data_IF_614716167440
#
_entry.id   IF_614716167440
#
_cell.length_a   1.000
_cell.length_b   1.000
_cell.length_c   1.000
_cell.angle_alpha   90.00
_cell.angle_beta   90.00
_cell.angle_gamma   90.00
#
_symmetry.space_group_name_H-M   'P 1'
#
loop_
_entity.id
_entity.type
_entity.pdbx_description
1 polymer ?
#
# COMPACT_ATOMS: atom_id res chain seq x y z
N UNK A 1 14.17 13.86 6.91
CA UNK A 1 13.68 14.13 6.24
C UNK A 1 12.70 13.12 5.62
N UNK A 2 11.89 13.64 4.56
CA UNK A 2 10.56 12.54 4.72
C UNK A 2 10.52 12.78 3.04
N UNK A 3 10.30 11.57 1.68
CA UNK A 3 9.99 11.98 0.98
C UNK A 3 8.48 10.61 0.75
N UNK A 4 8.09 11.43 -0.18
CA UNK A 4 6.70 10.71 -0.96
C UNK A 4 6.80 10.30 -2.57
N UNK A 5 6.02 9.55 -2.91
CA UNK A 5 5.64 8.86 -4.52
C UNK A 5 4.52 8.54 -4.83
N UNK A 6 4.21 9.05 -6.67
CA UNK A 6 2.61 8.36 -6.53
C UNK A 6 3.12 8.07 -8.02
N UNK A 7 3.15 6.97 -8.54
CA UNK A 7 2.51 6.38 -9.85
C UNK A 7 2.05 7.23 -10.29
N UNK A 8 1.67 7.35 -11.70
CA UNK A 8 0.23 7.73 -12.48
C UNK A 8 0.39 6.96 -13.77
N UNK A 9 -0.89 6.60 -14.16
CA UNK A 9 -0.69 6.18 -15.69
C UNK A 9 -2.09 6.32 -16.09
N UNK A 10 -2.43 7.51 -16.74
CA UNK A 10 -3.43 8.20 -17.29
C UNK A 10 -4.14 9.02 -16.45
N UNK A 11 -3.87 9.45 -15.16
CA UNK A 11 -4.23 9.96 -14.06
C UNK A 11 -4.86 11.34 -14.59
N UNK A 12 -6.03 11.51 -13.98
CA UNK A 12 -6.84 12.82 -14.01
C UNK A 12 -5.52 13.91 -13.21
N UNK A 13 -5.63 15.23 -13.83
CA UNK A 13 -4.85 16.27 -13.57
C UNK A 13 -5.63 16.45 -12.08
N UNK A 14 -7.03 16.50 -12.13
CA UNK A 14 -8.01 16.91 -10.81
C UNK A 14 -7.35 16.41 -9.75
N UNK A 15 -7.44 14.54 -9.51
CA UNK A 15 -6.85 13.94 -8.47
C UNK A 15 -5.73 14.33 -8.31
N UNK A 16 -4.92 14.48 -9.06
CA UNK A 16 -2.76 14.83 -8.60
C UNK A 16 -2.91 16.04 -8.31
N UNK A 17 -3.71 17.09 -8.55
CA UNK A 17 -3.84 18.20 -8.03
C UNK A 17 -4.19 18.35 -6.53
N UNK A 18 -5.13 17.57 -5.99
CA UNK A 18 -5.83 17.59 -4.87
C UNK A 18 -5.23 16.50 -4.02
N UNK A 19 -3.74 15.91 -4.31
CA UNK A 19 -2.75 14.25 -3.43
C UNK A 19 -1.92 15.95 -3.58
N UNK A 20 -1.14 16.41 -4.31
CA UNK A 20 -0.54 17.75 -4.64
C UNK A 20 -0.73 18.78 -3.42
N UNK A 21 -2.02 19.49 -3.33
CA UNK A 21 -1.99 19.94 -1.76
C UNK A 21 -1.96 19.26 -0.88
N UNK A 22 -2.20 18.57 -0.47
CA UNK A 22 -2.12 17.48 0.89
C UNK A 22 -0.55 17.55 1.13
N UNK A 23 -0.22 17.66 0.20
CA UNK A 23 1.67 17.03 0.12
C UNK A 23 1.98 18.13 0.50
N UNK A 24 1.89 19.21 -0.35
CA UNK A 24 2.06 20.87 -0.37
C UNK A 24 2.27 20.94 1.45
N UNK A 25 0.97 20.99 1.99
CA UNK A 25 0.48 21.06 2.95
C UNK A 25 0.77 20.15 4.11
N UNK A 26 1.69 19.54 3.94
CA UNK A 26 2.22 18.06 4.85
C UNK A 26 3.57 18.51 5.32
N UNK A 27 4.16 17.94 5.86
CA UNK A 27 5.87 17.83 6.47
C UNK A 27 6.52 16.91 5.42
N UNK A 28 6.10 16.52 4.53
CA UNK A 28 6.84 15.89 3.63
C UNK A 28 8.01 16.74 2.83
N UNK A 29 8.96 16.86 2.41
CA UNK A 29 10.22 17.50 1.59
C UNK A 29 10.58 17.48 0.16
N UNK A 30 10.03 16.34 0.09
CA UNK A 30 10.14 15.59 -1.47
C UNK A 30 9.27 14.69 -2.41
N UNK A 31 8.31 15.49 -2.96
CA UNK A 31 7.48 14.22 -3.59
C UNK A 31 7.96 13.94 -5.10
N UNK A 32 7.76 12.81 -5.59
CA UNK A 32 8.22 11.97 -6.74
C UNK A 32 6.59 11.99 -7.37
N UNK A 33 6.40 12.65 -8.58
CA UNK A 33 5.74 12.20 -9.68
C UNK A 33 6.38 11.05 -10.46
N UNK A 34 6.42 9.63 -10.58
CA UNK A 34 6.26 8.87 -11.44
C UNK A 34 5.38 8.71 -12.71
N UNK A 35 5.29 9.12 -13.92
CA UNK A 35 4.63 9.24 -14.61
C UNK A 35 5.03 7.84 -16.40
N UNK A 36 4.46 7.17 -15.84
CA UNK A 36 4.14 5.74 -16.63
C UNK A 36 3.30 6.03 -17.88
N UNK A 37 2.35 7.05 -18.31
CA UNK A 37 1.76 7.51 -19.21
C UNK A 37 1.95 6.88 -20.88
N UNK A 38 1.54 7.89 -21.70
CA UNK A 38 2.10 7.75 -23.02
C UNK A 38 2.57 9.04 -23.83
N UNK A 39 2.30 9.97 -22.72
CA UNK A 39 2.68 11.53 -22.87
C UNK A 39 2.96 12.33 -21.85
N UNK A 40 3.47 12.84 -21.53
CA UNK A 40 4.37 13.58 -20.35
C UNK A 40 3.77 14.51 -20.24
N UNK A 41 2.36 15.04 -20.72
CA UNK A 41 1.33 16.00 -19.96
C UNK A 41 0.71 16.45 -18.56
N UNK A 42 1.48 15.62 -17.76
CA UNK A 42 1.61 15.77 -16.28
C UNK A 42 3.15 16.64 -15.65
N UNK A 43 3.97 17.00 -16.99
CA UNK A 43 4.81 17.81 -16.59
C UNK A 43 5.17 18.71 -16.01
N UNK A 44 4.13 19.95 -16.06
CA UNK A 44 4.14 21.01 -15.77
C UNK A 44 3.42 21.14 -14.39
N UNK A 45 3.49 19.90 -13.67
CA UNK A 45 3.27 20.16 -12.34
C UNK A 45 4.04 20.02 -11.37
N UNK A 46 5.55 20.03 -12.06
CA UNK A 46 7.11 20.36 -11.39
C UNK A 46 7.04 21.34 -11.11
N UNK A 47 6.60 22.63 -11.61
CA UNK A 47 6.74 24.09 -11.95
C UNK A 47 5.46 24.32 -10.35
N UNK A 48 5.30 23.53 -10.24
CA UNK A 48 4.24 24.15 -8.89
C UNK A 48 4.95 24.37 -7.38
N UNK A 49 5.98 23.76 -7.34
CA UNK A 49 6.71 24.03 -6.08
C UNK A 49 8.08 23.23 -6.26
N UNK A 50 9.70 23.17 -5.47
CA UNK A 50 10.49 22.88 -5.56
C UNK A 50 10.70 21.53 -4.65
N UNK A 51 9.67 21.67 -3.94
CA UNK A 51 9.40 19.87 -3.72
C UNK A 51 9.06 19.08 -4.66
N UNK A 52 8.65 19.32 -5.89
CA UNK A 52 8.14 18.20 -6.60
C UNK A 52 9.38 18.37 -7.52
N UNK A 53 9.69 16.58 -8.06
CA UNK A 53 10.57 15.94 -8.84
C UNK A 53 9.11 15.11 -9.94
N UNK A 54 9.38 15.67 -11.28
CA UNK A 54 8.57 14.65 -12.12
C UNK A 54 9.69 13.80 -13.46
N UNK A 55 9.96 12.87 -13.13
CA UNK A 55 9.98 11.51 -13.34
C UNK A 55 9.17 10.48 -14.48
N UNK A 56 8.97 11.19 -16.09
CA UNK A 56 8.50 10.43 -17.00
C UNK A 56 9.51 8.75 -17.25
N UNK A 57 8.70 7.52 -17.25
CA UNK A 57 9.34 6.57 -17.63
C UNK A 57 8.37 6.02 -18.30
N UNK A 58 9.07 4.56 -18.74
CA UNK A 58 8.37 3.76 -19.44
C UNK A 58 7.55 2.73 -18.55
N UNK A 59 5.80 2.30 -18.90
CA UNK A 59 5.16 1.61 -17.98
C UNK A 59 5.51 0.01 -17.61
N UNK A 60 6.39 0.12 -16.95
CA UNK A 60 7.12 -0.90 -15.75
C UNK A 60 5.70 -1.57 -15.02
N UNK A 61 5.38 -1.48 -14.55
CA UNK A 61 4.21 -1.57 -13.40
C UNK A 61 4.59 -0.65 -12.37
N UNK A 62 2.77 -0.83 -11.35
CA UNK A 62 3.27 0.48 -10.46
C UNK A 62 4.37 -0.07 -9.65
N UNK A 63 4.68 -1.61 -8.74
CA UNK A 63 5.83 -1.42 -7.92
C UNK A 63 7.49 -0.60 -8.85
N UNK A 64 7.38 -1.12 -9.93
CA UNK A 64 8.58 -0.47 -10.56
C UNK A 64 8.55 0.60 -10.90
N UNK A 65 7.62 1.32 -10.63
CA UNK A 65 7.29 2.78 -10.74
C UNK A 65 8.10 3.32 -9.70
N UNK A 66 7.50 3.17 -8.51
CA UNK A 66 7.32 3.23 -7.37
C UNK A 66 8.73 3.31 -7.11
N UNK A 67 9.27 1.79 -7.30
CA UNK A 67 11.23 1.98 -7.17
C UNK A 67 12.41 3.08 -7.63
N UNK A 68 11.34 3.55 -8.60
CA UNK A 68 12.56 4.76 -9.38
C UNK A 68 12.51 5.78 -8.02
N UNK A 69 11.72 6.18 -7.33
CA UNK A 69 11.09 6.98 -6.38
C UNK A 69 12.12 6.54 -5.39
N UNK A 70 11.34 5.37 -4.73
CA UNK A 70 12.36 4.71 -3.76
C UNK A 70 14.27 4.85 -4.23
N UNK A 71 14.45 4.14 -4.89
CA UNK A 71 16.30 4.35 -5.54
C UNK A 71 16.40 5.85 -4.75
N UNK A 72 15.64 6.78 -5.47
CA UNK A 72 15.92 8.38 -4.72
C UNK A 72 15.95 8.73 -3.40
N UNK A 73 14.69 8.39 -2.91
CA UNK A 73 14.74 8.43 -1.47
C UNK A 73 16.44 7.83 -0.65
N UNK A 74 16.54 6.80 -0.90
CA UNK A 74 17.50 6.02 -0.38
C UNK A 74 18.66 6.84 -0.69
N UNK A 75 19.17 7.48 -1.85
CA UNK A 75 20.30 8.47 -2.51
C UNK A 75 20.20 9.51 -1.38
N UNK A 76 19.09 9.93 -1.21
CA UNK A 76 18.69 11.47 -0.82
C UNK A 76 18.66 11.34 0.60
N UNK A 77 19.46 9.89 1.21
CA UNK A 77 19.38 10.01 2.74
C UNK A 77 18.15 10.00 3.71
N UNK A 78 16.83 9.73 2.95
CA UNK A 78 16.06 10.31 3.68
C UNK A 78 15.52 9.12 4.49
N UNK A 79 14.88 9.75 5.89
CA UNK A 79 14.46 8.73 7.01
C UNK A 79 12.80 7.93 6.79
N UNK A 80 12.54 8.15 6.17
CA UNK A 80 10.86 8.04 5.80
C UNK A 80 10.40 8.20 4.25
N UNK A 81 9.91 7.44 3.55
CA UNK A 81 9.61 7.43 2.20
C UNK A 81 8.06 6.94 2.34
N UNK A 82 7.37 7.28 1.30
CA UNK A 82 5.78 7.01 1.85
C UNK A 82 5.31 6.71 -0.21
N UNK A 83 4.45 5.64 -0.04
CA UNK A 83 3.77 5.28 -1.23
C UNK A 83 2.39 5.72 -1.45
N UNK A 84 2.17 6.26 -2.23
CA UNK A 84 0.94 7.23 -2.12
C UNK A 84 0.02 6.69 -3.76
N UNK A 85 -1.15 6.27 -3.68
CA UNK A 85 -2.01 6.20 -4.66
C UNK A 85 -2.60 7.92 -5.45
N UNK A 86 -3.10 7.64 -6.34
CA UNK A 86 -3.13 9.46 -6.87
C UNK A 86 -4.37 9.72 -6.65
N UNK A 87 -5.25 8.60 -6.09
CA UNK A 87 -6.70 9.16 -5.93
C UNK A 87 -6.77 9.24 -4.17
N UNK A 88 -5.97 9.10 -3.70
CA UNK A 88 -6.04 9.74 -2.25
C UNK A 88 -5.54 10.82 -1.47
N UNK A 89 -6.28 11.21 -0.48
CA UNK A 89 -6.43 12.90 -0.21
C UNK A 89 -6.27 12.85 1.54
N UNK A 90 -5.77 13.94 2.40
CA UNK A 90 -6.18 13.43 3.76
C UNK A 90 -6.30 15.60 4.30
N UNK A 91 -6.88 15.50 5.49
CA UNK A 91 -6.83 16.49 6.02
C UNK A 91 -6.24 16.78 7.12
N UNK A 92 -5.44 18.15 7.31
CA UNK A 92 -4.36 18.30 8.39
C UNK A 92 -3.38 17.82 7.87
N UNK A 93 -2.09 17.91 8.95
CA UNK A 93 -0.72 17.32 8.90
C UNK A 93 -0.78 15.72 9.93
N UNK A 94 -1.22 14.72 8.98
CA UNK A 94 -0.91 13.33 9.33
C UNK A 94 0.22 13.15 9.45
N UNK A 95 1.22 13.34 8.16
CA UNK A 95 2.18 13.10 8.59
C UNK A 95 3.26 13.23 9.56
N UNK A 96 2.94 14.25 10.31
CA UNK A 96 3.90 14.17 11.49
C UNK A 96 3.36 13.31 12.59
N UNK A 97 2.29 12.91 12.83
CA UNK A 97 1.39 12.01 13.55
C UNK A 97 1.95 10.58 13.77
N UNK A 98 1.96 10.40 11.79
CA UNK A 98 2.79 9.33 11.22
C UNK A 98 3.98 9.05 12.37
N UNK A 99 5.29 10.01 11.65
CA UNK A 99 6.43 10.14 12.64
C UNK A 99 6.60 10.20 14.03
N UNK A 100 5.97 10.43 14.68
CA UNK A 100 5.73 10.76 16.20
C UNK A 100 5.29 9.00 16.42
N UNK A 101 4.14 8.50 15.69
CA UNK A 101 3.83 6.87 16.18
C UNK A 101 5.17 6.03 15.77
N UNK A 102 6.35 6.29 14.64
CA UNK A 102 7.06 5.50 14.05
C UNK A 102 8.20 5.88 15.06
N UNK A 103 8.63 6.54 15.72
CA UNK A 103 9.29 6.93 16.40
C UNK A 103 9.34 6.62 18.09
N UNK A 104 8.07 6.74 18.41
CA UNK A 104 7.88 5.90 19.86
C UNK A 104 7.97 3.88 19.46
N UNK A 105 7.43 3.69 18.06
CA UNK A 105 7.83 2.12 17.94
C UNK A 105 8.79 2.19 16.93
N UNK A 106 10.26 2.09 17.66
CA UNK A 106 11.67 1.85 16.52
C UNK A 106 11.52 0.44 15.98
N UNK A 107 10.82 -1.07 16.12
CA UNK A 107 10.63 -1.98 16.00
C UNK A 107 9.36 -2.10 14.37
N UNK A 108 8.64 -0.71 14.64
CA UNK A 108 7.86 -0.38 13.21
C UNK A 108 8.21 -0.43 12.25
N UNK A 109 8.49 -1.09 10.80
CA UNK A 109 9.41 -0.48 9.47
C UNK A 109 8.03 0.13 8.61
N UNK A 110 7.03 -0.30 8.93
CA UNK A 110 5.56 0.05 7.74
C UNK A 110 4.20 0.66 8.78
N UNK A 111 4.05 1.84 8.75
CA UNK A 111 2.55 1.84 8.78
C UNK A 111 1.94 2.21 8.04
N UNK A 112 0.44 1.98 8.13
CA UNK A 112 -0.58 2.41 7.49
C UNK A 112 -1.63 2.70 8.34
N UNK A 113 -2.12 4.31 7.84
CA UNK A 113 -3.52 5.20 8.76
C UNK A 113 -4.75 4.10 8.14
N UNK A 114 -5.60 4.68 8.64
CA UNK A 114 -7.22 4.10 8.77
C UNK A 114 -7.73 4.73 7.45
N UNK A 115 -7.75 3.95 6.61
CA UNK A 115 -8.36 4.11 5.00
C UNK A 115 -9.74 4.41 5.03
N UNK A 116 -10.65 5.27 4.54
CA UNK A 116 -12.43 5.54 4.28
C UNK A 116 -12.24 5.83 3.08
N UNK A 117 -13.13 5.85 2.41
CA UNK A 117 -14.40 5.51 1.39
C UNK A 117 -14.52 7.41 1.46
N UNK A 118 -14.56 8.31 0.56
CA UNK A 118 -15.64 9.60 0.85
C UNK A 118 -16.73 9.72 1.46
N UNK A 119 -17.22 8.81 1.56
CA UNK A 119 -18.74 8.56 2.22
C UNK A 119 -18.39 8.48 4.11
N UNK A 120 -17.02 7.99 4.30
CA UNK A 120 -16.47 8.18 5.68
C UNK A 120 -16.42 6.73 5.92
N UNK A 121 -17.06 5.68 5.03
CA UNK A 121 -16.69 4.09 5.55
C UNK A 121 -15.37 3.55 5.56
N UNK A 122 -15.12 2.66 6.19
CA UNK A 122 -14.05 1.92 6.31
C UNK A 122 -13.36 1.00 4.92
N UNK A 123 -12.31 1.46 4.72
CA UNK A 123 -11.75 0.71 3.63
C UNK A 123 -11.09 -0.32 4.25
N UNK A 124 -11.35 -2.25 3.74
CA UNK A 124 -10.82 -3.14 4.56
C UNK A 124 -9.79 -3.09 3.71
N UNK A 125 -8.77 -2.82 4.51
CA UNK A 125 -7.16 -2.95 3.46
C UNK A 125 -6.31 -3.82 4.71
N UNK A 126 -6.33 -4.01 5.77
CA UNK A 126 -6.03 -4.82 6.81
C UNK A 126 -6.02 -5.98 6.32
N UNK A 127 -5.13 -7.26 6.02
CA UNK A 127 -4.99 -8.57 5.66
C UNK A 127 -4.14 -9.51 5.96
N UNK A 128 -4.56 -10.97 6.58
CA UNK A 128 -3.66 -12.22 6.38
C UNK A 128 -3.24 -12.30 5.35
N UNK A 129 -2.06 -12.91 5.72
CA UNK A 129 -1.07 -13.55 4.24
C UNK A 129 -1.92 -14.29 3.85
N UNK A 130 -2.33 -14.42 2.68
CA UNK A 130 -3.08 -14.86 1.66
C UNK A 130 -3.07 -16.37 1.50
N UNK A 131 -4.10 -17.57 1.65
CA UNK A 131 -4.48 -18.61 0.73
C UNK A 131 -4.55 -18.80 -0.24
N UNK A 132 -4.87 -19.70 -1.42
CA UNK A 132 -5.17 -19.45 -2.67
C UNK A 132 -6.58 -19.57 -2.82
N UNK A 133 -7.48 -19.98 -1.72
CA UNK A 133 -8.78 -20.24 -1.52
C UNK A 133 -9.07 -18.46 -1.21
N UNK A 134 -8.56 -17.65 -0.81
CA UNK A 134 -8.32 -16.29 -0.35
C UNK A 134 -8.90 -15.38 -1.94
N UNK A 135 -8.05 -15.59 -2.64
CA UNK A 135 -7.63 -14.76 -3.85
C UNK A 135 -9.23 -15.47 -5.16
N UNK A 136 -8.34 -16.76 -5.08
CA UNK A 136 -9.29 -17.18 -6.39
C UNK A 136 -10.99 -17.68 -5.31
N UNK A 137 -10.88 -18.20 -4.38
CA UNK A 137 -12.24 -18.50 -4.07
C UNK A 137 -13.75 -16.66 -4.14
N UNK A 138 -12.76 -16.02 -3.93
CA UNK A 138 -13.38 -14.66 -3.92
C UNK A 138 -13.87 -14.35 -5.17
N UNK A 139 -13.60 -14.79 -6.06
CA UNK A 139 -13.97 -14.76 -7.77
C UNK A 139 -14.66 -15.74 -8.44
N UNK A 140 -13.98 -16.99 -8.13
CA UNK A 140 -14.74 -18.28 -8.65
C UNK A 140 -15.80 -18.81 -7.95
N UNK A 141 -15.83 -18.83 -6.96
CA UNK A 141 -16.79 -19.75 -5.82
C UNK A 141 -18.22 -18.91 -5.84
N UNK A 142 -19.23 -19.81 -6.38
CA UNK A 142 -20.60 -19.03 -6.36
C UNK A 142 -21.73 -19.06 -4.95
N UNK A 143 -20.79 -19.44 -4.25
CA UNK A 143 -21.62 -19.26 -2.68
C UNK A 143 -21.23 -17.93 -2.34
N UNK A 144 -22.21 -16.71 -2.38
CA UNK A 144 -21.90 -15.34 -2.03
C UNK A 144 -21.55 -15.15 -0.39
N UNK A 145 -22.92 -16.20 0.85
CA UNK A 145 -22.51 -16.37 2.18
C UNK A 145 -21.02 -16.75 2.33
N UNK A 146 -20.91 -17.84 1.81
CA UNK A 146 -19.50 -18.48 2.01
C UNK A 146 -18.25 -17.32 1.61
N UNK A 147 -18.27 -16.50 0.37
CA UNK A 147 -17.45 -15.36 0.35
C UNK A 147 -17.45 -14.07 1.23
N UNK A 148 -18.48 -13.97 1.48
CA UNK A 148 -18.86 -12.57 2.91
C UNK A 148 -18.06 -13.05 3.81
N UNK A 149 -18.36 -14.52 4.32
CA UNK A 149 -18.06 -15.06 5.61
C UNK A 149 -16.28 -14.89 5.29
N UNK A 150 -16.04 -15.48 4.26
CA UNK A 150 -14.12 -15.47 4.62
C UNK A 150 -13.70 -14.50 3.99
N UNK A 151 -14.21 -13.55 3.31
CA UNK A 151 -13.35 -12.29 3.02
C UNK A 151 -13.27 -11.41 4.34
N UNK A 152 -14.38 -11.05 5.25
CA UNK A 152 -14.61 -10.92 6.37
C UNK A 152 -13.13 -11.35 7.25
N UNK A 153 -13.16 -12.57 7.25
CA UNK A 153 -11.93 -13.28 7.81
C UNK A 153 -10.46 -12.70 7.50
N UNK A 154 -10.69 -13.00 6.19
CA UNK A 154 -9.50 -12.75 5.36
C UNK A 154 -8.85 -11.25 5.71
N UNK A 155 -10.01 -9.54 5.60
CA UNK A 155 -9.85 -8.27 5.38
C UNK A 155 -10.12 -7.83 7.40
N UNK A 156 -9.71 -9.04 8.22
CA UNK A 156 -10.18 -8.64 9.42
C UNK A 156 -10.94 -7.90 9.98
N UNK A 157 -12.43 -8.11 8.86
CA UNK A 157 -13.46 -7.24 10.04
C UNK A 157 -13.81 -7.45 11.76
N UNK A 158 -13.43 -8.82 11.65
CA UNK A 158 -13.82 -8.64 13.29
C UNK A 158 -12.54 -8.00 14.32
N UNK A 159 -11.52 -7.45 13.38
CA UNK A 159 -10.59 -6.33 14.25
C UNK A 159 -11.49 -4.98 14.59
N UNK A 160 -12.87 -4.45 13.98
CA UNK A 160 -13.18 -3.22 14.05
C UNK A 160 -12.48 -2.13 13.91
N UNK A 161 -11.11 -2.45 13.24
CA UNK A 161 -10.46 -1.52 12.70
C UNK A 161 -10.23 0.17 13.56
N UNK A 162 -10.27 -0.07 14.88
CA UNK A 162 -10.53 1.25 15.61
C UNK A 162 -9.26 1.02 16.94
N UNK A 163 -8.11 0.23 16.56
CA UNK A 163 -7.40 -0.41 17.67
C UNK A 163 -5.82 -0.03 16.71
N UNK A 164 -5.21 0.10 17.29
CA UNK A 164 -3.63 -0.35 16.82
C UNK A 164 -3.50 -1.59 16.77
N UNK A 165 -2.91 -2.04 15.44
CA UNK A 165 -2.54 -3.87 15.67
C UNK A 165 -1.46 -4.09 14.44
N UNK A 166 -1.29 -5.17 14.59
CA UNK A 166 0.09 -5.62 13.76
C UNK A 166 -0.70 -6.49 12.32
N UNK A 167 -0.05 -6.34 11.31
CA UNK A 167 -1.22 -6.82 10.23
C UNK A 167 -0.16 -7.34 9.03
N UNK A 168 -0.35 -8.44 8.92
CA UNK A 168 0.67 -9.08 7.95
C UNK A 168 0.64 -8.29 6.26
N UNK A 169 -0.41 -7.84 6.08
CA UNK A 169 -0.05 -7.75 4.50
C UNK A 169 -1.27 -6.39 5.02
N UNK A 170 -0.70 -4.82 4.71
CA UNK A 170 -1.27 -3.58 4.28
C UNK A 170 -1.40 -3.14 3.08
N UNK A 171 -2.20 -2.54 2.08
CA UNK A 171 -2.68 -2.14 0.90
C UNK A 171 -1.49 -1.03 0.63
N UNK A 172 -0.68 -1.20 -0.81
CA UNK A 172 -0.16 -0.45 -1.74
C UNK A 172 -0.49 1.21 -1.34
N UNK A 173 -1.67 1.57 -1.39
CA UNK A 173 -2.37 2.91 -1.48
C UNK A 173 -1.66 3.78 -0.61
N UNK A 174 -1.67 3.56 0.45
CA UNK A 174 -0.74 4.20 1.38
C UNK A 174 0.15 3.00 2.20
N UNK A 175 1.26 3.72 2.29
CA UNK A 175 2.53 3.19 2.77
C UNK A 175 3.46 3.83 3.51
N UNK A 176 3.36 4.06 4.48
CA UNK A 176 4.54 5.15 5.59
C UNK A 176 5.63 4.03 5.88
N UNK A 177 6.96 4.23 5.16
CA UNK A 177 7.72 3.30 5.47
C UNK A 177 9.22 3.39 5.87
N UNK A 178 10.06 2.85 6.50
CA UNK A 178 11.70 3.60 7.07
C UNK A 178 12.18 3.56 5.58
N UNK A 179 13.00 4.59 5.32
CA UNK A 179 14.03 4.28 4.03
C UNK A 179 14.62 3.09 4.40
N UNK A 180 15.16 2.29 5.44
CA UNK A 180 16.30 1.45 5.71
C UNK A 180 15.96 -0.03 5.53
N UNK A 181 14.22 -0.10 5.68
CA UNK A 181 13.89 -1.01 5.57
C UNK A 181 13.49 -1.13 3.77
N UNK A 182 13.51 0.10 3.30
CA UNK A 182 13.11 -0.34 1.88
C UNK A 182 14.90 -0.84 1.43
N UNK A 183 15.55 0.14 1.69
CA UNK A 183 17.06 -0.94 1.30
C UNK A 183 17.61 -1.98 1.37
N UNK A 184 16.87 -2.40 2.51
CA UNK A 184 17.68 -3.86 3.23
C UNK A 184 16.26 -5.06 2.29
N UNK A 185 15.45 -4.48 2.15
CA UNK A 185 14.11 -5.24 1.43
C UNK A 185 14.26 -4.87 -0.41
N UNK A 186 15.20 -4.48 -0.30
CA UNK A 186 15.13 -4.07 -2.19
C UNK A 186 13.44 -3.27 -2.69
N UNK A 187 13.09 -2.63 -2.04
CA UNK A 187 11.39 -2.44 -2.87
C UNK A 187 10.84 -3.40 -3.45
N UNK A 188 9.82 -3.01 -3.71
CA UNK A 188 8.82 -3.75 -4.96
C UNK A 188 9.72 -4.44 -5.58
N UNK A 189 9.15 -6.10 -5.66
CA UNK A 189 9.71 -7.62 -6.62
C UNK A 189 9.47 -6.82 -7.84
N UNK A 190 10.06 -6.55 -8.99
CA UNK A 190 9.75 -6.04 -10.58
C UNK A 190 9.04 -7.65 -11.65
N UNK A 191 9.09 -8.34 -10.50
CA UNK A 191 8.19 -9.45 -11.52
C UNK A 191 6.60 -9.67 -11.36
N UNK A 192 6.24 -8.18 -10.17
CA UNK A 192 5.11 -8.04 -10.56
C UNK A 192 4.65 -6.47 -11.45
N UNK A 193 3.53 -6.77 -12.02
CA UNK A 193 3.31 -5.55 -12.97
C UNK A 193 2.40 -4.62 -11.74
N UNK A 194 1.49 -5.23 -11.62
CA UNK A 194 0.47 -4.72 -10.64
C UNK A 194 -0.26 -6.05 -9.95
N UNK A 195 -0.81 -5.40 -9.00
CA UNK A 195 -1.00 -6.46 -8.15
C UNK A 195 -0.43 -7.80 -7.05
N UNK A 196 -0.67 -7.24 -6.05
CA UNK A 196 -0.02 -8.86 -5.27
C UNK A 196 1.74 -8.28 -5.11
N UNK A 197 2.13 -6.89 -5.72
CA UNK A 197 3.24 -6.64 -5.15
C UNK A 197 3.57 -5.65 -3.38
N UNK A 198 2.28 -5.39 -3.22
CA UNK A 198 2.44 -4.84 -2.10
C UNK A 198 1.96 -5.96 -0.87
N UNK A 199 1.42 -7.05 -0.90
CA UNK A 199 1.59 -8.25 -0.64
C UNK A 199 2.99 -8.78 -0.32
N UNK A 200 3.77 -8.91 -1.33
CA UNK A 200 5.05 -9.17 -1.31
C UNK A 200 5.88 -8.12 -0.41
N UNK A 201 5.67 -7.06 -0.75
CA UNK A 201 6.43 -5.59 0.20
C UNK A 201 6.03 -6.32 1.61
N UNK A 202 4.43 -6.10 1.95
CA UNK A 202 4.59 -6.41 3.12
C UNK A 202 5.17 -7.56 3.98
N UNK A 203 5.00 -8.95 3.29
CA UNK A 203 5.50 -10.02 3.66
C UNK A 203 7.09 -10.05 3.98
N UNK A 204 7.89 -8.93 2.93
CA UNK A 204 9.29 -9.18 2.92
C UNK A 204 9.49 -8.10 4.24
N UNK A 205 9.35 -7.12 4.77
CA UNK A 205 9.47 -6.52 5.89
C UNK A 205 8.58 -7.29 6.74
N UNK A 206 7.81 -7.84 7.18
CA UNK A 206 7.43 -8.62 7.98
C UNK A 206 8.18 -9.94 8.29
N UNK A 207 9.28 -10.20 7.51
CA UNK A 207 10.45 -11.06 7.80
C UNK A 207 11.37 -10.43 8.96
N UNK A 208 11.19 -8.89 8.93
CA UNK A 208 12.63 -8.04 9.30
C UNK A 208 12.36 -7.12 10.65
N UNK A 209 10.91 -6.96 10.52
CA UNK A 209 10.36 -5.59 11.26
C UNK A 209 9.07 -5.97 11.42
N UNK A 210 8.21 -5.25 12.23
CA UNK A 210 6.52 -4.71 12.21
C UNK A 210 6.19 -4.20 11.25
N UNK A 211 4.62 -4.64 10.76
CA UNK A 211 3.88 -4.05 9.86
C UNK A 211 2.43 -3.20 10.64
N UNK A 212 2.24 -2.40 10.90
CA UNK A 212 1.46 -1.69 11.82
C UNK A 212 0.28 -1.09 10.88
N UNK A 213 -1.15 -1.32 11.48
CA UNK A 213 -2.27 -0.26 11.48
C UNK A 213 -2.49 0.49 12.35
N UNK A 214 -2.51 1.91 12.08
CA UNK A 214 -2.54 3.14 13.25
C UNK A 214 -3.73 3.83 12.88
N UNK A 215 -5.25 3.55 13.28
CA UNK A 215 -6.32 4.14 13.20
C UNK A 215 -6.51 5.49 13.33
N UNK A 216 -5.58 6.31 14.11
CA UNK A 216 -5.78 7.43 14.86
C UNK A 216 -5.59 8.61 13.65
N UNK A 217 -4.84 7.89 12.70
CA UNK A 217 -4.69 9.18 11.25
C UNK A 217 -5.85 8.42 10.58
N UNK A 218 -6.49 9.25 9.84
CA UNK A 218 -7.57 9.08 8.74
C UNK A 218 -7.14 10.06 7.09
N UNK A 219 -7.15 8.63 6.30
CA UNK A 219 -6.90 9.00 4.60
C UNK A 219 -7.97 8.61 3.80
N UNK A 220 -8.42 9.34 2.99
CA UNK A 220 -9.53 9.21 2.24
C UNK A 220 -8.48 8.65 0.56
N UNK A 221 -9.67 7.67 0.27
CA UNK A 221 -9.63 6.91 -0.66
C UNK A 221 -10.67 6.84 -2.04
N UNK A 222 -10.81 7.37 -3.00
CA UNK A 222 -11.68 7.17 -4.17
C UNK A 222 -11.55 5.93 -5.06
N UNK A 223 -11.40 4.75 -4.16
CA UNK A 223 -11.30 3.51 -4.87
C UNK A 223 -12.42 3.28 -5.51
N UNK A 224 -11.57 3.48 -7.16
CA UNK A 224 -12.40 2.50 -8.28
C UNK A 224 -12.15 0.99 -8.19
N UNK A 225 -12.81 0.49 -8.17
CA UNK A 225 -12.75 -1.34 -8.33
C UNK A 225 -11.92 -1.84 -9.89
N UNK A 226 -11.20 -1.45 -10.56
CA UNK A 226 -10.77 -1.32 -11.53
C UNK A 226 -10.76 -2.68 -12.51
N UNK A 227 -10.01 -3.26 -11.43
CA UNK A 227 -10.46 -5.01 -11.75
C UNK A 227 -11.53 -5.54 -11.75
N UNK A 228 -11.99 -5.41 -11.18
CA UNK A 228 -13.84 -5.67 -11.75
C UNK A 228 -14.46 -5.37 -13.07
N UNK A 229 -13.77 -4.12 -13.77
CA UNK A 229 -14.47 -3.49 -14.35
C UNK A 229 -13.63 -4.03 -16.01
N UNK A 230 -12.33 -4.33 -15.90
CA UNK A 230 -11.15 -4.64 -17.21
C UNK A 230 -10.60 -6.03 -17.21
N UNK A 231 -10.94 -6.26 -18.70
CA UNK A 231 -10.70 -7.80 -18.53
C UNK A 231 -8.50 -7.67 -18.57
N UNK A 232 -8.35 -6.63 -19.08
CA UNK A 232 -6.85 -6.56 -19.01
C UNK A 232 -6.27 -6.36 -17.43
N UNK A 233 -6.86 -5.35 -16.67
CA UNK A 233 -6.34 -5.62 -15.26
C UNK A 233 -6.96 -6.71 -14.48
N UNK A 234 -7.57 -7.79 -14.89
CA UNK A 234 -7.96 -8.89 -14.27
C UNK A 234 -6.65 -9.98 -15.14
N UNK A 235 -6.58 -10.20 -16.01
CA UNK A 235 -5.42 -10.71 -16.22
C UNK A 235 -3.91 -10.71 -15.41
N UNK A 236 -3.47 -9.27 -15.41
CA UNK A 236 -2.29 -8.88 -15.16
C UNK A 236 -2.67 -9.67 -12.92
N UNK A 237 -4.28 -9.11 -12.42
CA UNK A 237 -4.32 -9.72 -11.26
C UNK A 237 -3.74 -11.44 -11.35
N UNK A 238 -4.56 -12.13 -11.85
CA UNK A 238 -4.94 -13.53 -12.24
C UNK A 238 -2.82 -13.68 -12.16
N UNK A 239 -2.46 -13.21 -12.80
CA UNK A 239 -0.67 -13.37 -12.99
C UNK A 239 -0.22 -13.00 -12.04
N UNK A 240 -0.79 -12.17 -11.62
CA UNK A 240 0.70 -11.39 -10.44
C UNK A 240 0.01 -12.85 -9.11
N UNK A 241 -1.06 -13.18 -8.81
CA UNK A 241 -1.34 -14.23 -7.88
C UNK A 241 -1.15 -15.36 -8.29
N UNK A 242 -0.71 -16.15 -9.27
CA UNK A 242 0.14 -17.04 -9.75
C UNK A 242 1.49 -16.84 -9.26
N UNK A 243 2.28 -15.58 -9.91
CA UNK A 243 3.50 -15.34 -9.40
C UNK A 243 3.99 -15.06 -7.98
N UNK A 244 2.54 -14.79 -6.84
CA UNK A 244 2.68 -14.76 -5.31
C UNK A 244 3.27 -15.91 -4.99
N UNK A 245 2.46 -16.68 -5.38
CA UNK A 245 2.32 -18.38 -4.92
C UNK A 245 3.38 -19.35 -5.05
N UNK A 246 3.84 -18.72 -6.57
CA UNK A 246 4.55 -19.62 -7.14
C UNK A 246 6.35 -18.98 -6.46
N UNK A 247 6.22 -17.98 -5.90
CA UNK A 247 7.33 -17.41 -5.16
C UNK A 247 7.17 -17.82 -3.49
N UNK A 248 6.10 -17.98 -2.94
CA UNK A 248 5.49 -18.35 -1.70
C UNK A 248 5.20 -19.68 -1.41
N UNK A 249 4.79 -20.04 -1.98
CA UNK A 249 4.03 -21.62 -1.84
C UNK A 249 2.59 -21.26 -1.84
N UNK A 250 2.34 -22.36 -2.55
CA UNK A 250 0.89 -22.80 -2.78
C UNK A 250 -0.20 -23.07 -1.44
N UNK A 251 0.22 -24.54 -1.52
CA UNK A 251 -0.46 -25.21 0.00
C UNK A 251 0.36 -24.86 1.00
N UNK A 252 1.47 -25.05 1.05
CA UNK A 252 2.54 -25.40 2.39
C UNK A 252 3.41 -24.58 2.48
N UNK A 253 2.89 -23.25 3.22
CA UNK A 253 3.87 -22.17 3.98
C UNK A 253 3.68 -22.19 5.21
N UNK A 254 4.80 -22.40 5.87
CA UNK A 254 4.50 -22.47 6.92
C UNK A 254 5.22 -21.07 7.88
N UNK A 255 5.75 -20.47 6.90
CA UNK A 255 6.16 -18.89 7.55
C UNK A 255 4.57 -17.84 7.20
N UNK A 256 3.50 -18.49 6.57
CA UNK A 256 2.48 -17.91 6.24
C UNK A 256 1.85 -17.85 7.41
N UNK A 257 1.43 -19.32 7.67
CA UNK A 257 0.97 -20.02 8.71
C UNK A 257 1.27 -19.23 10.42
N UNK A 258 2.63 -19.38 10.43
CA UNK A 258 3.45 -18.49 11.47
C UNK A 258 2.74 -17.35 11.85
N UNK A 259 2.79 -16.75 10.73
CA UNK A 259 2.62 -15.07 10.72
C UNK A 259 0.96 -14.95 11.04
N UNK A 260 0.35 -15.04 10.33
CA UNK A 260 -1.08 -15.32 10.63
C UNK A 260 -1.46 -15.87 12.03
N UNK A 261 -1.08 -16.72 12.39
CA UNK A 261 -1.48 -17.74 13.93
C UNK A 261 -0.89 -16.36 15.08
N UNK A 262 0.31 -16.06 14.84
CA UNK A 262 1.11 -14.98 15.58
C UNK A 262 -0.01 -13.57 15.84
N UNK A 263 -0.22 -13.21 14.56
CA UNK A 263 -0.92 -11.85 14.50
C UNK A 263 -2.38 -11.84 14.56
N UNK A 264 -3.19 -13.28 14.65
CA UNK A 264 -4.24 -13.29 15.47
C UNK A 264 -4.24 -13.77 17.04
N UNK A 265 -3.32 -14.13 17.38
CA UNK A 265 -3.16 -14.21 19.03
C UNK A 265 -3.01 -12.81 19.55
N UNK A 266 -2.35 -11.94 18.41
CA UNK A 266 -1.98 -10.27 19.30
C UNK A 266 -3.43 -9.94 19.70
N UNK A 267 -3.97 -10.34 18.41
CA UNK A 267 -5.35 -9.61 18.30
C UNK A 267 -6.47 -10.06 19.38
N UNK A 268 -6.51 -11.40 19.97
CA UNK A 268 -7.54 -11.72 21.02
C UNK A 268 -8.18 -11.00 21.43
N UNK A 269 -7.48 -10.47 22.12
CA UNK A 269 -8.22 -9.00 23.21
C UNK A 269 -8.88 -7.67 22.38
N UNK A 270 -9.01 -7.69 20.95
CA UNK A 270 -9.91 -6.96 19.99
C UNK A 270 -11.19 -7.94 19.82
N UNK A 271 -10.77 -8.88 19.45
CA UNK A 271 -12.07 -10.30 19.18
C UNK A 271 -12.90 -10.37 20.12
N UNK A 272 -12.68 -10.49 21.61
CA UNK A 272 -13.67 -10.58 22.61
C UNK A 272 -14.12 -9.10 22.78
#
# INVERSE_FOLDING_TARGET
MITAAVVTFHTSRKDLIRLIDCVLHSSIDKFFIIDNSTNDALRELESVSERITYIYSDNLGFGSGHNIAIDRAIDLGSDYHIIINPDIYWNGDIIEQLVQFMDQNKDCGLVMPKILYPNGEVQYLCKLLPTPLDLFGRRFIPFKMFQEKRNAWYEMHWSGYDKVMEVPSLSGCFMFIRTDILKKTGGFDKRFFMYAEDMDLCRRIGEITRTMYYPSVLVFHEYEKGSYKNRKLLKYHICSIIKYFNKWGWFIDKKRRKKNDYCLKLTEHIRN
#
